data_IF_848116485764
#
_entry.id   IF_848116485764
#
_cell.length_a   1.000
_cell.length_b   1.000
_cell.length_c   1.000
_cell.angle_alpha   90.00
_cell.angle_beta   90.00
_cell.angle_gamma   90.00
#
_symmetry.space_group_name_H-M   'P 1'
#
loop_
_entity.id
_entity.type
_entity.pdbx_description
1 polymer ?
#
# COMPACT_ATOMS: atom_id res chain seq x y z
N UNK A 1 0.95 -0.70 -17.82
CA UNK A 1 2.25 0.08 -17.27
C UNK A 1 3.62 -0.72 -16.97
N UNK A 2 4.42 0.26 -17.44
CA UNK A 2 5.90 -0.26 -17.35
C UNK A 2 6.60 0.06 -16.49
N UNK A 3 5.53 0.45 -15.11
CA UNK A 3 6.71 0.81 -13.71
C UNK A 3 7.16 0.14 -13.17
N UNK A 4 8.42 0.58 -13.21
CA UNK A 4 9.51 -0.51 -12.43
C UNK A 4 9.98 -0.04 -10.61
N UNK A 5 9.89 0.93 -10.58
CA UNK A 5 9.80 1.80 -9.33
C UNK A 5 8.98 0.85 -8.11
N UNK A 6 9.24 0.31 -7.44
CA UNK A 6 8.27 -0.36 -6.09
C UNK A 6 8.53 0.25 -4.79
N UNK A 7 7.92 0.88 -4.29
CA UNK A 7 7.64 1.18 -2.58
C UNK A 7 7.31 -0.16 -1.83
N UNK A 8 8.50 -0.67 -0.89
CA UNK A 8 7.74 -1.18 0.18
C UNK A 8 7.63 -0.99 0.90
N UNK A 9 6.63 -1.11 1.72
CA UNK A 9 6.28 0.15 3.32
C UNK A 9 6.80 -0.95 4.52
N UNK A 10 7.14 -0.93 5.33
CA UNK A 10 7.03 -1.50 6.84
C UNK A 10 7.89 -3.02 6.42
N UNK A 11 8.39 -2.70 5.58
CA UNK A 11 9.26 -4.55 5.02
C UNK A 11 10.16 -5.37 6.44
N UNK A 12 10.04 -4.46 7.32
CA UNK A 12 10.52 -5.37 8.81
C UNK A 12 12.14 -5.76 8.50
N UNK A 13 12.35 -7.53 8.57
CA UNK A 13 13.33 -7.79 8.76
C UNK A 13 13.42 -8.90 7.13
N UNK A 14 12.55 -7.89 6.52
CA UNK A 14 12.94 -8.29 4.96
C UNK A 14 12.14 -9.83 4.52
N UNK A 15 11.39 -9.88 5.20
CA UNK A 15 10.64 -11.26 4.82
C UNK A 15 9.68 -11.24 3.26
N UNK A 16 9.13 -10.13 2.71
CA UNK A 16 8.94 -9.66 1.52
C UNK A 16 9.64 -9.21 0.70
N UNK A 17 10.41 -8.57 0.90
CA UNK A 17 11.97 -7.79 0.19
C UNK A 17 12.75 -9.10 -0.20
N UNK A 18 13.25 -10.07 0.50
CA UNK A 18 13.73 -11.43 -0.29
C UNK A 18 13.53 -11.43 -1.57
N UNK A 19 11.97 -11.43 -1.45
CA UNK A 19 11.74 -12.33 -3.31
C UNK A 19 11.28 -11.06 -3.56
N UNK A 20 11.53 -9.94 -3.59
CA UNK A 20 11.24 -8.87 -4.68
C UNK A 20 12.18 -8.26 -5.55
N UNK A 21 13.46 -8.15 -4.04
CA UNK A 21 14.83 -8.26 -4.93
C UNK A 21 15.22 -9.28 -5.94
N UNK A 22 14.41 -10.80 -5.96
CA UNK A 22 14.82 -11.55 -7.14
C UNK A 22 14.40 -11.59 -8.63
N UNK A 23 13.54 -10.29 -8.13
CA UNK A 23 12.77 -9.94 -9.65
C UNK A 23 13.62 -8.58 -10.34
N UNK A 24 13.88 -8.78 -11.57
CA UNK A 24 15.19 -7.68 -12.15
C UNK A 24 14.64 -6.76 -12.79
N UNK A 25 13.48 -7.04 -13.17
CA UNK A 25 12.74 -5.78 -13.83
C UNK A 25 12.26 -4.84 -12.66
N UNK A 26 12.27 -4.83 -11.67
CA UNK A 26 11.76 -3.71 -10.61
C UNK A 26 13.24 -3.10 -9.88
N UNK A 27 12.65 -1.48 -9.67
CA UNK A 27 13.60 -1.33 -8.44
C UNK A 27 12.82 -1.30 -7.34
N UNK A 28 13.37 -1.65 -6.50
CA UNK A 28 12.76 -2.42 -5.33
C UNK A 28 13.36 -1.06 -3.99
N UNK A 29 12.51 -0.46 -3.66
CA UNK A 29 12.72 0.61 -2.23
C UNK A 29 11.91 0.20 -1.36
N UNK A 30 12.81 0.13 -0.05
CA UNK A 30 12.69 -0.01 0.95
C UNK A 30 12.20 1.04 2.23
N UNK A 31 11.23 1.33 3.07
CA UNK A 31 10.68 2.34 4.27
C UNK A 31 9.88 1.85 5.03
N UNK A 32 10.44 2.49 6.26
CA UNK A 32 10.43 1.51 7.43
C UNK A 32 10.76 3.21 8.53
N UNK A 33 9.97 2.77 9.62
CA UNK A 33 10.17 3.83 11.07
C UNK A 33 10.96 3.61 12.14
N UNK A 34 11.02 1.73 11.72
CA UNK A 34 11.92 1.26 12.55
C UNK A 34 13.12 1.03 12.06
N UNK A 35 14.03 1.59 13.41
CA UNK A 35 15.46 1.97 13.07
C UNK A 35 16.69 0.84 13.22
N UNK A 36 15.61 -0.40 14.04
CA UNK A 36 16.31 -1.72 14.13
C UNK A 36 16.00 -2.60 12.97
N UNK A 37 15.03 -2.65 11.99
CA UNK A 37 14.80 -3.60 10.69
C UNK A 37 16.06 -2.57 9.79
N UNK A 38 15.90 -1.15 9.89
CA UNK A 38 16.67 -0.61 8.72
C UNK A 38 18.43 -0.91 8.97
N UNK A 39 18.66 -1.07 10.15
CA UNK A 39 20.03 -1.32 10.22
C UNK A 39 20.53 -2.94 9.71
N UNK A 40 19.58 -3.81 10.54
CA UNK A 40 18.93 -5.06 10.24
C UNK A 40 19.40 -4.94 8.29
N UNK A 41 18.56 -4.59 7.20
CA UNK A 41 18.68 -4.83 6.66
C UNK A 41 19.80 -3.96 5.86
N UNK A 42 20.42 -3.39 6.01
CA UNK A 42 21.15 -3.01 5.18
C UNK A 42 23.14 -3.63 5.52
N UNK A 43 22.40 -4.45 6.68
CA UNK A 43 23.92 -5.07 7.06
C UNK A 43 23.55 -6.11 6.37
N UNK A 44 22.53 -6.97 6.18
CA UNK A 44 22.23 -7.89 5.54
C UNK A 44 22.25 -8.40 3.74
N UNK A 45 21.84 -6.69 3.53
CA UNK A 45 22.09 -6.56 1.75
C UNK A 45 22.50 -5.38 1.73
N UNK A 46 23.88 -5.07 1.72
CA UNK A 46 24.34 -4.43 1.42
C UNK A 46 24.59 -3.82 0.13
N UNK A 47 24.42 -4.58 -0.76
CA UNK A 47 23.86 -4.16 -2.63
C UNK A 47 22.54 -3.32 -2.52
N UNK A 48 22.08 -3.21 -1.66
CA UNK A 48 20.91 -2.30 -1.57
C UNK A 48 20.70 -1.01 -0.83
N UNK A 49 21.68 -1.11 0.27
CA UNK A 49 21.52 -0.22 1.22
C UNK A 49 21.50 1.44 0.91
N UNK A 50 21.33 1.70 0.03
CA UNK A 50 20.91 2.83 -0.77
C UNK A 50 19.44 3.49 -0.67
N UNK A 51 18.70 2.06 -0.97
CA UNK A 51 17.46 2.10 -1.15
C UNK A 51 16.62 1.67 -0.16
N UNK A 52 17.25 1.52 1.03
CA UNK A 52 16.60 0.99 2.61
C UNK A 52 16.52 2.19 3.12
N UNK A 53 15.87 2.61 3.40
CA UNK A 53 15.57 4.34 3.76
C UNK A 53 14.50 4.17 5.19
N UNK A 54 14.88 4.97 6.00
CA UNK A 54 14.49 5.31 7.34
C UNK A 54 13.28 6.65 7.38
N UNK A 55 11.89 6.23 7.46
CA UNK A 55 11.23 6.96 7.50
C UNK A 55 9.95 6.81 7.40
N UNK A 56 9.09 8.00 7.60
CA UNK A 56 7.66 7.47 8.27
C UNK A 56 6.76 7.96 6.69
N UNK A 57 6.11 7.09 5.79
CA UNK A 57 5.17 7.03 4.24
C UNK A 57 4.11 7.79 4.92
N UNK A 58 3.45 8.09 5.79
CA UNK A 58 2.64 8.84 5.82
C UNK A 58 2.97 10.64 5.94
N UNK A 59 4.33 10.87 6.67
CA UNK A 59 4.97 12.22 6.44
C UNK A 59 5.48 12.53 5.00
N UNK A 60 6.55 11.26 4.27
CA UNK A 60 7.07 11.73 3.23
C UNK A 60 6.77 12.01 2.18
N UNK A 61 6.88 13.24 1.58
CA UNK A 61 6.19 13.35 -0.03
C UNK A 61 6.99 12.51 -0.81
N UNK A 62 6.10 11.62 -1.80
CA UNK A 62 6.79 10.44 -2.57
C UNK A 62 7.63 11.59 -3.53
N UNK A 63 7.40 12.78 -3.97
CA UNK A 63 8.23 13.40 -5.22
C UNK A 63 9.39 13.55 -4.66
N UNK A 64 10.12 13.81 -3.23
CA UNK A 64 11.37 13.91 -3.11
C UNK A 64 12.25 12.34 -3.18
N UNK A 65 11.25 11.41 -3.65
CA UNK A 65 11.74 10.13 -3.89
C UNK A 65 12.45 9.47 -5.02
N UNK A 66 11.28 10.12 -5.91
CA UNK A 66 10.66 9.47 -7.55
C UNK A 66 10.34 10.60 -7.93
N UNK A 67 10.64 11.91 -7.62
CA UNK A 67 10.34 12.98 -8.70
C UNK A 67 8.01 12.87 -8.87
N UNK A 68 8.55 12.57 -10.43
CA UNK A 68 6.97 12.99 -10.83
C UNK A 68 7.35 11.29 -11.70
N UNK A 69 7.64 10.36 -11.30
CA UNK A 69 8.06 9.08 -11.92
C UNK A 69 6.93 7.91 -11.09
N UNK A 70 6.31 7.54 -11.41
CA UNK A 70 5.26 6.54 -11.01
C UNK A 70 5.95 5.56 -10.03
N UNK A 71 5.55 4.80 -9.23
CA UNK A 71 5.64 3.94 -8.76
C UNK A 71 4.44 3.10 -7.83
N UNK A 72 5.12 1.70 -7.39
CA UNK A 72 3.96 0.56 -6.99
C UNK A 72 4.04 0.63 -5.43
N UNK A 73 3.41 0.60 -5.23
CA UNK A 73 3.41 0.44 -3.67
C UNK A 73 3.00 -1.02 -3.11
N UNK A 74 4.04 -1.73 -2.15
CA UNK A 74 3.51 -2.86 -1.59
C UNK A 74 3.85 -3.08 -0.09
N UNK A 75 3.31 -4.00 0.80
CA UNK A 75 3.32 -4.25 1.97
C UNK A 75 2.79 -5.24 2.49
N UNK A 76 3.44 -5.86 4.14
CA UNK A 76 2.53 -6.16 4.47
C UNK A 76 2.25 -5.31 5.72
N UNK A 77 1.42 -4.45 5.64
CA UNK A 77 1.02 -3.11 5.95
C UNK A 77 0.66 -3.11 7.64
N UNK A 78 1.33 -2.38 8.38
CA UNK A 78 0.85 -2.09 9.98
C UNK A 78 -0.47 -1.88 9.81
N UNK A 79 -1.28 -2.57 10.74
CA UNK A 79 -2.50 -2.76 10.53
C UNK A 79 -3.54 -1.23 11.41
N UNK A 80 -2.48 -0.73 12.17
CA UNK A 80 -2.93 0.48 12.68
C UNK A 80 -3.21 1.58 12.08
N UNK A 81 -1.92 1.72 10.98
CA UNK A 81 -2.12 2.64 9.71
C UNK A 81 -2.51 2.18 8.18
N UNK A 82 -2.84 1.19 8.47
CA UNK A 82 -3.25 0.80 6.79
C UNK A 82 -4.36 1.14 5.69
N UNK A 83 -5.44 1.68 6.76
CA UNK A 83 -6.36 2.52 5.88
C UNK A 83 -5.61 4.16 5.27
N UNK A 84 -4.75 4.75 6.67
CA UNK A 84 -4.01 6.04 6.09
C UNK A 84 -2.75 5.91 5.05
N UNK A 85 -2.11 4.60 4.66
CA UNK A 85 -1.65 4.32 3.85
C UNK A 85 -2.33 3.89 2.53
N UNK A 86 -3.93 3.96 2.81
CA UNK A 86 -4.28 3.77 1.29
C UNK A 86 -4.65 4.84 1.25
N UNK A 87 -5.34 5.57 2.21
CA UNK A 87 -5.89 7.20 1.64
C UNK A 87 -4.74 8.17 0.97
N UNK A 88 -3.39 7.90 1.66
CA UNK A 88 -1.84 8.44 0.75
C UNK A 88 -1.72 8.48 -0.65
N UNK A 89 -1.92 6.98 -0.33
CA UNK A 89 -1.81 6.48 -1.77
C UNK A 89 -3.21 6.93 -2.79
N UNK A 90 -4.31 6.82 -2.47
CA UNK A 90 -4.92 8.23 -3.24
C UNK A 90 -4.87 8.95 -3.43
N UNK A 91 -4.25 10.22 -2.60
CA UNK A 91 -3.83 11.49 -2.75
C UNK A 91 -2.59 11.34 -3.75
N UNK A 92 -2.00 10.96 -4.08
CA UNK A 92 -0.77 10.31 -5.02
C UNK A 92 -1.04 9.56 -6.02
N UNK A 93 -2.68 9.27 -6.47
CA UNK A 93 -2.43 8.14 -7.38
C UNK A 93 -2.29 8.61 -8.62
N UNK A 94 -1.78 9.78 -8.99
CA UNK A 94 -1.49 9.44 -9.99
C UNK A 94 0.09 9.10 -10.73
N UNK A 95 0.37 9.35 -9.29
CA UNK A 95 1.82 8.50 -9.53
C UNK A 95 2.30 7.26 -8.83
N UNK A 96 0.84 6.56 -7.94
CA UNK A 96 0.76 5.29 -7.49
C UNK A 96 -0.08 4.42 -8.33
N UNK A 97 0.23 3.88 -9.49
CA UNK A 97 -0.48 3.17 -10.75
C UNK A 97 -1.34 1.86 -9.93
N UNK A 98 -0.62 1.17 -8.56
CA UNK A 98 -1.10 -0.11 -8.38
C UNK A 98 -0.47 0.06 -6.86
N UNK A 99 -1.36 -0.62 -5.61
CA UNK A 99 -1.80 -0.83 -4.50
C UNK A 99 -1.35 -2.67 -4.42
N UNK A 100 -0.14 -3.34 -4.19
CA UNK A 100 -0.65 -4.41 -3.60
C UNK A 100 -0.32 -4.78 -2.03
N UNK A 101 -1.04 -5.47 -0.74
CA UNK A 101 -0.76 -5.38 0.28
C UNK A 101 -1.79 -6.39 1.10
N UNK A 102 -1.57 -6.77 2.25
CA UNK A 102 -1.68 -7.33 3.22
C UNK A 102 -2.25 -6.88 4.10
N UNK A 103 -3.43 -6.55 4.98
CA UNK A 103 -4.32 -6.09 5.82
C UNK A 103 -4.86 -6.76 6.35
N UNK A 104 -5.49 -5.99 7.85
CA UNK A 104 -6.40 -7.14 8.57
C UNK A 104 -7.66 -7.51 7.84
N UNK A 105 -8.03 -8.82 7.41
CA UNK A 105 -9.33 -9.42 6.87
C UNK A 105 -10.54 -7.99 6.50
N UNK A 106 -10.94 -8.16 7.64
CA UNK A 106 -12.32 -6.94 8.05
C UNK A 106 -11.39 -5.53 7.09
N UNK A 107 -10.43 -5.29 6.67
CA UNK A 107 -9.70 -4.04 6.46
C UNK A 107 -10.23 -4.20 5.08
N UNK A 108 -9.71 -5.52 4.44
CA UNK A 108 -9.52 -5.89 3.10
C UNK A 108 -10.29 -6.04 2.70
N UNK A 109 -11.54 -6.75 2.98
CA UNK A 109 -12.37 -7.33 2.89
C UNK A 109 -13.77 -5.98 2.40
N UNK A 110 -13.46 -5.17 3.64
CA UNK A 110 -14.57 -3.67 3.45
C UNK A 110 -13.77 -2.71 1.99
N UNK A 111 -12.60 -2.49 2.01
CA UNK A 111 -11.86 -2.39 0.98
C UNK A 111 -12.56 -2.67 -1.14
N UNK A 112 -12.72 -3.81 -0.71
CA UNK A 112 -12.87 -4.85 -1.94
C UNK A 112 -14.81 -5.10 -1.97
N UNK A 113 -15.23 -4.87 -1.12
CA UNK A 113 -16.98 -4.78 -0.80
C UNK A 113 -17.80 -3.94 -2.16
N UNK A 114 -18.96 -4.42 -2.56
CA UNK A 114 -19.98 -3.82 -3.39
C UNK A 114 -20.80 -2.80 -2.78
N UNK A 115 -20.96 -2.05 -3.72
CA UNK A 115 -22.40 -1.64 -3.27
C UNK A 115 -23.53 -2.39 -2.59
N UNK A 116 -23.83 -1.59 -1.64
CA UNK A 116 -25.37 -2.30 -0.73
C UNK A 116 -24.78 -3.34 0.30
N UNK A 117 -23.29 -3.34 0.07
CA UNK A 117 -23.29 -4.09 1.21
C UNK A 117 -22.99 -3.62 2.44
N UNK A 118 -23.44 -3.92 3.81
CA UNK A 118 -22.96 -3.79 5.20
C UNK A 118 -21.47 -2.86 5.57
N UNK A 119 -20.47 -3.84 4.91
CA UNK A 119 -18.96 -3.32 4.90
C UNK A 119 -18.56 -2.19 4.10
N UNK A 120 -19.48 -1.81 3.07
CA UNK A 120 -19.35 -0.71 2.21
C UNK A 120 -19.28 0.58 2.77
N UNK A 121 -18.47 0.78 2.37
CA UNK A 121 -18.39 2.30 3.57
C UNK A 121 -17.32 2.99 2.38
N UNK A 122 -17.05 4.49 4.00
CA UNK A 122 -16.32 5.62 2.78
C UNK A 122 -14.80 5.45 2.17
N UNK A 123 -14.16 4.54 2.79
CA UNK A 123 -12.82 4.23 2.04
C UNK A 123 -12.91 3.10 1.01
N UNK A 124 -14.28 2.51 0.63
CA UNK A 124 -14.65 1.68 -0.44
C UNK A 124 -15.11 2.68 -1.52
N UNK A 125 -15.98 3.50 -0.69
CA UNK A 125 -16.34 4.53 -2.13
C UNK A 125 -15.07 5.77 -3.09
N UNK A 126 -13.95 5.41 -1.67
CA UNK A 126 -12.88 6.89 -1.98
C UNK A 126 -12.18 5.73 -2.82
N UNK A 127 -11.83 4.36 -2.35
CA UNK A 127 -10.44 3.99 -3.23
C UNK A 127 -11.39 3.33 -4.48
N UNK A 128 -12.72 2.66 -4.74
CA UNK A 128 -12.92 2.27 -5.63
C UNK A 128 -13.51 3.44 -6.76
N UNK A 129 -13.30 4.54 -6.36
CA UNK A 129 -13.59 6.01 -7.62
C UNK A 129 -12.80 6.13 -8.40
N UNK A 130 -10.96 5.55 -8.24
CA UNK A 130 -10.00 5.57 -8.79
C UNK A 130 -9.20 4.71 -9.21
N UNK A 131 -9.45 3.58 -8.39
CA UNK A 131 -8.82 1.80 -8.64
C UNK A 131 -10.14 0.75 -8.44
N UNK A 132 -9.49 0.15 -9.46
CA UNK A 132 -10.20 -1.59 -9.62
C UNK A 132 -9.78 -2.44 -8.52
N UNK A 133 -10.10 -2.80 -7.30
CA UNK A 133 -9.84 -3.36 -6.40
C UNK A 133 -10.44 -5.02 -6.34
N UNK A 134 -8.63 -5.71 -5.96
CA UNK A 134 -9.09 -7.24 -5.98
C UNK A 134 -8.88 -7.43 -4.98
N UNK A 135 -9.84 -8.48 -4.06
CA UNK A 135 -9.43 -9.31 -3.04
C UNK A 135 -8.93 -10.57 -4.01
N UNK A 136 -8.17 -10.90 -3.10
CA UNK A 136 -6.91 -12.38 -3.88
C UNK A 136 -6.92 -13.34 -3.49
N UNK A 137 -6.63 -13.24 -1.64
CA UNK A 137 -6.74 -13.99 -0.81
C UNK A 137 -6.67 -14.15 0.72
N UNK A 138 -7.65 -14.74 1.42
CA UNK A 138 -7.60 -14.88 2.86
C UNK A 138 -5.83 -15.67 3.33
N UNK A 139 -4.93 -14.78 4.50
CA UNK A 139 -3.95 -15.38 5.05
C UNK A 139 -4.36 -16.15 6.35
N UNK A 140 -4.12 -16.90 7.01
CA UNK A 140 -4.57 -17.45 8.55
C UNK A 140 -3.60 -16.89 9.47
N UNK A 141 -3.90 -16.49 10.53
CA UNK A 141 -3.33 -15.97 11.52
C UNK A 141 -2.06 -16.85 12.37
N UNK A 142 -1.93 -18.06 11.63
CA UNK A 142 -0.85 -18.87 12.26
C UNK A 142 0.22 -19.23 11.38
N UNK A 143 -0.13 -18.69 10.41
CA UNK A 143 1.06 -18.32 9.78
C UNK A 143 1.98 -17.66 9.81
N UNK A 144 1.95 -16.70 11.17
CA UNK A 144 2.71 -15.68 11.46
C UNK A 144 3.52 -15.82 12.66
N UNK A 145 4.31 -15.06 13.25
CA UNK A 145 4.88 -15.43 14.56
C UNK A 145 5.56 -14.51 14.99
N UNK A 146 4.64 -13.82 16.34
CA UNK A 146 3.85 -14.29 17.03
C UNK A 146 2.45 -14.49 16.11
N UNK A 147 1.61 -15.06 16.06
CA UNK A 147 0.25 -14.91 14.95
C UNK A 147 -0.03 -13.88 15.49
N UNK A 148 -1.46 -12.51 14.86
CA UNK A 148 -1.82 -11.63 15.26
C UNK A 148 -3.44 -12.25 15.90
N UNK A 149 -4.39 -11.17 15.92
CA UNK A 149 -5.42 -11.80 16.51
C UNK A 149 -6.53 -11.89 15.59
N UNK A 150 -6.25 -11.63 14.51
CA UNK A 150 -7.27 -11.94 13.44
C UNK A 150 -6.16 -12.65 12.44
N UNK A 151 -7.50 -13.01 11.14
CA UNK A 151 -6.60 -13.14 9.48
C UNK A 151 -6.53 -12.15 8.80
N UNK A 152 -5.46 -12.58 8.21
CA UNK A 152 -5.08 -11.09 6.92
C UNK A 152 -6.25 -11.38 5.99
N UNK A 153 -5.63 -10.11 4.95
CA UNK A 153 -6.21 -10.19 3.60
C UNK A 153 -5.06 -9.64 2.47
N UNK A 154 -4.97 -10.08 1.70
CA UNK A 154 -4.57 -9.69 0.61
C UNK A 154 -5.24 -8.83 -0.61
N UNK A 155 -4.98 -7.42 -0.81
CA UNK A 155 -5.98 -6.94 -1.82
C UNK A 155 -4.66 -6.57 -3.11
N UNK A 156 -5.22 -6.29 -4.27
CA UNK A 156 -4.38 -5.69 -5.67
C UNK A 156 -5.49 -4.29 -5.81
N UNK A 157 -4.92 -2.88 -5.99
CA UNK A 157 -5.76 -2.12 -6.45
C UNK A 157 -5.17 -1.53 -7.36
N UNK A 158 -5.85 -1.46 -8.93
CA UNK A 158 -5.25 -0.81 -10.45
C UNK A 158 -6.00 0.15 -10.23
N UNK A 159 -4.99 1.00 -10.95
CA UNK A 159 -5.41 3.02 -11.18
C UNK A 159 -6.51 2.61 -12.31
N UNK A 160 -7.72 2.63 -12.25
CA UNK A 160 -8.41 2.69 -13.24
C UNK A 160 -8.50 3.71 -14.14
N UNK A 161 -9.70 3.94 -15.46
CA UNK A 161 -9.29 4.82 -16.32
C UNK A 161 -9.28 6.73 -15.68
N UNK A 162 -10.11 6.72 -14.68
CA UNK A 162 -10.98 7.32 -14.48
C UNK A 162 -9.84 8.81 -13.58
N UNK A 163 -9.73 9.48 -14.66
CA UNK A 163 -8.84 10.92 -14.51
C UNK A 163 -9.31 11.59 -14.09
N UNK A 164 -10.89 12.48 -14.25
CA UNK A 164 -11.40 13.37 -13.44
C UNK A 164 -13.03 12.73 -12.99
N UNK A 165 -13.34 13.67 -11.88
CA UNK A 165 -14.97 13.27 -11.43
C UNK A 165 -16.07 14.53 -12.64
N UNK A 166 -17.31 14.07 -11.96
CA UNK A 166 -18.43 15.03 -12.97
C UNK A 166 -18.69 16.17 -12.20
N UNK A 167 -17.92 16.08 -10.92
CA UNK A 167 -18.32 17.00 -10.12
C UNK A 167 -17.15 17.72 -9.35
N UNK A 168 -16.89 18.62 -8.59
CA UNK A 168 -15.61 18.85 -7.98
C UNK A 168 -14.66 18.19 -7.11
N UNK A 169 -14.11 17.58 -7.05
CA UNK A 169 -13.13 16.23 -6.45
C UNK A 169 -13.38 17.23 -4.83
N UNK A 170 -12.74 17.95 -4.57
CA UNK A 170 -12.85 18.42 -2.94
C UNK A 170 -14.44 18.06 -2.42
N UNK A 171 -15.42 19.21 -3.12
CA UNK A 171 -16.70 19.09 -2.68
C UNK A 171 -16.60 17.30 -2.33
N UNK A 172 -16.64 16.17 -3.32
CA UNK A 172 -16.82 14.66 -3.40
C UNK A 172 -16.49 14.17 -2.03
N UNK A 173 -15.22 14.05 -2.35
CA UNK A 173 -14.20 13.80 -0.72
C UNK A 173 -15.05 14.21 0.73
N UNK A 174 -15.35 15.30 0.21
CA UNK A 174 -15.88 16.06 1.55
C UNK A 174 -17.30 15.38 2.06
N UNK A 175 -18.06 15.31 1.03
CA UNK A 175 -19.74 14.72 0.90
C UNK A 175 -19.65 13.26 1.86
N UNK A 176 -18.83 12.42 0.82
CA UNK A 176 -18.37 11.22 0.79
C UNK A 176 -17.87 10.98 2.40
N UNK A 177 -17.13 11.86 3.14
CA UNK A 177 -16.38 11.53 4.48
C UNK A 177 -17.73 11.73 5.41
N UNK A 178 -18.31 12.52 5.04
CA UNK A 178 -19.64 13.22 6.00
C UNK A 178 -20.98 12.17 5.96
N UNK A 179 -21.05 11.39 5.29
CA UNK A 179 -22.39 10.36 4.49
C UNK A 179 -22.22 9.39 5.39
#
# INVERSE_FOLDING_TARGET
>A
NDTRKVLEIGPGMGALSKYLWEIPEIDLWLLDVDIESIDYLRANYPAHADRILFGDFLRLDPKELFGEDAFIVVGNFPYNISSQILFKCLEYRNQVPQIMGMFQKEVAVRVAQKPGSKEYGIISVLLQTFYDIHYCFTVDEHVFIPPPKVKSGVIRCVRNERDALPCDEKLYFQVVKVA
#
